data_IF_665815908768
#
_entry.id   IF_665815908768
#
_cell.length_a   1.000
_cell.length_b   1.000
_cell.length_c   1.000
_cell.angle_alpha   90.00
_cell.angle_beta   90.00
_cell.angle_gamma   90.00
#
_symmetry.space_group_name_H-M   'P 1'
#
loop_
_entity.id
_entity.type
_entity.pdbx_description
1 polymer ?
#
# COMPACT_ATOMS: atom_id res chain seq x y z
N UNK A 1 4.00 13.46 -4.13
CA UNK A 1 4.35 12.60 -5.20
C UNK A 1 2.98 11.94 -5.01
N UNK A 2 2.87 11.17 -6.17
CA UNK A 2 1.85 9.92 -6.06
C UNK A 2 2.34 8.67 -6.81
N UNK A 3 2.16 7.37 -5.76
CA UNK A 3 2.88 6.06 -6.23
C UNK A 3 1.80 5.00 -6.17
N UNK A 4 1.60 4.55 -7.78
CA UNK A 4 0.69 3.46 -8.00
C UNK A 4 1.35 2.22 -8.25
N UNK A 5 0.39 1.19 -7.62
CA UNK A 5 1.21 -0.28 -7.58
C UNK A 5 0.06 -1.53 -7.38
N UNK A 6 0.20 -2.73 -7.95
CA UNK A 6 -0.42 -3.35 -7.87
C UNK A 6 -0.25 -4.95 -7.05
N UNK A 7 -1.16 -5.08 -6.25
CA UNK A 7 -0.97 -5.95 -5.18
C UNK A 7 -1.74 -7.47 -5.19
N UNK A 8 -0.97 -8.26 -5.54
CA UNK A 8 -1.56 -9.82 -5.87
C UNK A 8 -1.71 -10.18 -4.35
N UNK A 9 -3.17 -11.21 -4.12
CA UNK A 9 -3.29 -11.43 -3.19
C UNK A 9 -4.15 -11.22 -2.50
N UNK A 10 -4.72 -9.66 -2.49
CA UNK A 10 -5.91 -9.16 -1.99
C UNK A 10 -7.02 -9.84 -2.53
N UNK A 11 -7.32 -10.74 -1.41
CA UNK A 11 -8.70 -11.68 -1.46
C UNK A 11 -9.87 -11.21 -0.36
N UNK A 12 -9.45 -10.76 0.69
CA UNK A 12 -9.76 -10.12 2.06
C UNK A 12 -9.93 -8.44 2.24
N UNK A 13 -11.11 -8.50 2.60
CA UNK A 13 -11.25 -7.18 3.24
C UNK A 13 -10.36 -6.73 4.48
N UNK A 14 -9.89 -7.36 5.34
CA UNK A 14 -9.11 -7.15 6.06
C UNK A 14 -7.62 -6.58 5.29
N UNK A 15 -7.23 -6.85 4.56
CA UNK A 15 -5.81 -6.57 3.59
C UNK A 15 -6.20 -5.29 3.07
N UNK A 16 -7.20 -4.44 2.94
CA UNK A 16 -7.55 -3.25 2.49
C UNK A 16 -7.10 -2.30 4.12
N UNK A 17 -7.55 -2.41 4.98
CA UNK A 17 -7.56 -1.71 6.10
C UNK A 17 -6.07 -2.28 6.70
N UNK A 18 -5.37 -3.24 6.61
CA UNK A 18 -3.99 -3.34 6.63
C UNK A 18 -3.42 -2.08 6.50
N UNK A 19 -3.30 -2.40 4.72
CA UNK A 19 -2.19 -1.55 3.99
C UNK A 19 -2.58 -0.56 4.34
N UNK A 20 -3.73 0.23 4.56
CA UNK A 20 -4.19 1.72 5.00
C UNK A 20 -3.63 1.75 6.49
N UNK A 21 -3.51 0.88 7.46
CA UNK A 21 -3.08 1.17 8.79
C UNK A 21 -1.35 1.89 8.19
N UNK A 22 -1.05 0.65 7.99
CA UNK A 22 0.72 0.96 7.85
C UNK A 22 0.55 1.99 6.86
N UNK A 23 -0.08 2.29 5.78
CA UNK A 23 0.58 3.51 5.12
C UNK A 23 -0.36 4.78 6.19
N UNK A 24 -1.03 4.97 7.19
CA UNK A 24 -1.40 5.59 7.95
C UNK A 24 -0.75 6.19 8.70
N UNK A 25 0.37 5.12 9.69
CA UNK A 25 1.46 5.01 10.68
C UNK A 25 2.46 6.37 9.93
N UNK A 26 2.90 5.77 8.33
CA UNK A 26 3.81 6.80 7.96
C UNK A 26 3.58 8.15 8.00
N UNK A 27 3.78 9.02 8.83
CA UNK A 27 3.70 10.43 8.65
C UNK A 27 3.81 11.35 7.41
N UNK A 28 5.11 10.70 6.83
CA UNK A 28 5.01 10.97 4.86
C UNK A 28 4.30 10.92 3.98
N UNK A 29 2.98 9.86 4.28
CA UNK A 29 1.37 9.35 3.91
C UNK A 29 0.39 10.31 3.81
N UNK A 30 0.39 11.08 2.71
CA UNK A 30 -0.78 12.08 3.16
C UNK A 30 -2.25 11.06 2.65
N UNK A 31 -2.23 10.23 1.83
CA UNK A 31 -3.36 9.89 1.43
C UNK A 31 -3.13 8.08 0.84
N UNK A 32 -3.51 7.44 1.26
CA UNK A 32 -4.12 6.04 0.61
C UNK A 32 -4.97 5.54 0.46
N UNK A 33 -5.48 4.99 -1.18
CA UNK A 33 -6.19 4.80 -2.06
C UNK A 33 -6.19 2.74 -1.86
N UNK A 34 -6.93 2.62 -1.74
CA UNK A 34 -6.73 0.80 -2.20
C UNK A 34 -7.91 0.37 -3.07
N UNK A 35 -7.93 -0.13 -4.06
CA UNK A 35 -8.64 -0.82 -5.08
C UNK A 35 -8.66 -2.19 -4.64
N UNK A 36 -9.91 -2.55 -4.02
CA UNK A 36 -9.78 -4.57 -3.36
C UNK A 36 -10.23 -4.88 -4.88
N UNK A 37 -11.03 -4.32 -5.70
CA UNK A 37 -11.99 -4.80 -7.04
C UNK A 37 -10.52 -4.97 -7.93
N UNK A 38 -9.71 -3.91 -8.05
CA UNK A 38 -8.68 -4.47 -9.25
C UNK A 38 -7.80 -4.97 -8.39
N UNK A 39 -7.43 -4.83 -7.20
CA UNK A 39 -5.99 -5.15 -6.72
C UNK A 39 -5.57 -3.80 -6.71
N UNK A 40 -5.42 -2.65 -7.16
CA UNK A 40 -4.67 -1.36 -7.50
C UNK A 40 -4.82 -0.62 -6.30
N UNK A 41 -3.25 -0.07 -5.64
CA UNK A 41 -3.18 0.77 -4.47
C UNK A 41 -2.47 1.88 -5.22
N UNK A 42 -3.07 2.91 -4.84
CA UNK A 42 -2.15 4.19 -5.09
C UNK A 42 -2.34 5.34 -3.53
N UNK A 43 -0.99 5.16 -3.33
CA UNK A 43 -0.48 6.14 -2.43
C UNK A 43 -0.19 7.81 -2.74
N UNK A 44 0.12 8.29 -1.73
CA UNK A 44 0.18 10.24 -1.89
C UNK A 44 1.11 10.15 -0.89
N UNK A 45 2.86 10.28 -0.89
CA UNK A 45 3.22 10.39 0.05
C UNK A 45 4.84 11.98 -0.41
N UNK A 46 4.87 12.16 0.52
CA UNK A 46 5.94 13.51 0.39
C UNK A 46 7.00 13.07 -0.59
N UNK A 47 7.96 14.29 -0.74
CA UNK A 47 9.32 13.98 -2.04
C UNK A 47 10.17 13.71 -1.32
N UNK A 48 10.38 12.53 -1.21
CA UNK A 48 11.64 11.61 -0.47
C UNK A 48 11.19 10.67 -0.01
N UNK A 49 10.07 10.27 0.14
CA UNK A 49 9.54 8.77 0.96
C UNK A 49 9.69 7.88 0.26
N UNK A 50 10.30 6.67 0.86
CA UNK A 50 10.98 5.13 0.19
C UNK A 50 9.56 4.28 0.12
N UNK A 51 8.57 4.22 -1.28
CA UNK A 51 8.07 3.43 -1.55
C UNK A 51 8.46 1.79 -1.19
N UNK A 52 9.44 1.48 -1.51
CA UNK A 52 10.03 0.57 -1.92
C UNK A 52 9.73 0.02 0.21
N UNK A 53 10.40 0.57 1.19
CA UNK A 53 9.82 0.15 2.46
C UNK A 53 8.93 0.13 2.59
N UNK A 54 7.43 0.52 2.21
CA UNK A 54 6.16 0.85 2.48
C UNK A 54 5.32 -0.62 1.83
N UNK A 55 6.51 -0.66 0.31
CA UNK A 55 5.98 -2.26 -0.26
C UNK A 55 6.51 -3.17 0.20
N UNK A 56 7.67 -3.41 0.93
CA UNK A 56 7.82 -4.52 1.74
C UNK A 56 7.34 -4.65 3.03
N UNK A 57 7.28 -3.50 4.14
CA UNK A 57 6.14 -3.88 5.10
C UNK A 57 4.86 -3.92 5.05
N UNK A 58 3.97 -4.17 3.53
CA UNK A 58 2.53 -4.27 3.35
C UNK A 58 3.21 -5.94 3.02
N UNK A 59 4.32 -6.53 2.08
CA UNK A 59 4.45 -7.68 1.88
C UNK A 59 4.82 -8.36 3.22
N UNK A 60 5.01 -7.63 4.22
CA UNK A 60 5.50 -8.35 5.68
C UNK A 60 4.28 -9.12 6.22
N UNK A 61 3.21 -7.53 6.47
CA UNK A 61 1.77 -7.78 7.00
C UNK A 61 1.21 -9.46 6.54
N UNK A 62 1.51 -9.57 5.86
CA UNK A 62 0.41 -10.62 4.88
C UNK A 62 1.39 -11.34 3.96
N UNK A 63 0.78 -12.55 3.31
CA UNK A 63 1.16 -13.08 2.43
C UNK A 63 0.72 -12.49 0.76
N UNK A 64 1.32 -11.20 0.43
CA UNK A 64 0.82 -10.50 -0.34
C UNK A 64 2.26 -10.12 -1.36
N UNK A 65 1.65 -10.18 -2.72
CA UNK A 65 2.98 -9.56 -3.82
C UNK A 65 2.84 -8.72 -4.58
N UNK A 66 3.65 -7.74 -4.07
CA UNK A 66 3.66 -6.34 -4.70
C UNK A 66 3.95 -6.78 -6.16
N UNK A 67 3.00 -6.50 -7.47
CA UNK A 67 3.42 -6.33 -8.18
C UNK A 67 3.44 -5.13 -9.56
N UNK A 68 4.29 -4.70 -10.07
CA UNK A 68 4.49 -3.23 -10.61
C UNK A 68 4.38 -3.62 -11.72
#
# INVERSE_FOLDING_TARGET
MKTEFTVKGFHCKSCEALVKDVAEDFSDITSCMVDVASGKVVIEHAEGFDVGKLKKEIEELGDYKVIS
#
